data_IF_376535291550
#
_entry.id   IF_376535291550
#
_cell.length_a   1.000
_cell.length_b   1.000
_cell.length_c   1.000
_cell.angle_alpha   90.00
_cell.angle_beta   90.00
_cell.angle_gamma   90.00
#
_symmetry.space_group_name_H-M   'P 1'
#
loop_
_entity.id
_entity.type
_entity.pdbx_description
1 polymer ?
#
# COMPACT_ATOMS: atom_id res chain seq x y z
N UNK A 1 -19.10 10.93 4.04
CA UNK A 1 -18.82 9.58 3.24
C UNK A 1 -17.35 9.23 3.28
N UNK A 2 -16.90 7.82 3.41
CA UNK A 2 -15.48 7.52 3.11
C UNK A 2 -15.06 7.80 1.99
N UNK A 3 -14.19 8.18 1.93
CA UNK A 3 -12.70 8.75 0.64
C UNK A 3 -13.00 7.71 -0.40
N UNK A 4 -13.24 7.75 -1.74
CA UNK A 4 -12.68 6.37 -3.13
C UNK A 4 -11.36 6.33 -2.82
N UNK A 5 -10.67 5.45 -3.34
CA UNK A 5 -9.26 5.96 -3.45
C UNK A 5 -8.83 4.23 -4.15
N UNK A 6 -7.72 4.06 -5.12
CA UNK A 6 -7.06 3.09 -6.04
C UNK A 6 -6.43 1.96 -4.88
N UNK A 7 -6.69 1.07 -4.48
CA UNK A 7 -6.09 -0.55 -3.89
C UNK A 7 -4.64 -0.11 -4.42
N UNK A 8 -4.12 -0.11 -3.03
CA UNK A 8 -2.76 -0.32 -3.09
C UNK A 8 -1.91 -0.62 -1.95
N UNK A 9 -0.48 -0.82 -2.07
CA UNK A 9 0.31 -1.28 -0.36
C UNK A 9 1.28 -0.47 -1.00
N UNK A 10 1.29 0.23 0.53
CA UNK A 10 2.64 1.00 0.46
C UNK A 10 3.86 0.58 0.45
N UNK A 11 4.42 1.25 -0.16
CA UNK A 11 6.01 0.12 -0.30
C UNK A 11 6.89 0.96 0.39
N UNK A 12 7.14 2.84 0.82
CA UNK A 12 7.60 3.78 1.42
C UNK A 12 7.03 4.59 1.64
N UNK A 13 7.71 5.69 2.53
CA UNK A 13 6.63 6.64 2.81
C UNK A 13 7.98 7.73 4.60
N UNK A 14 7.68 8.70 4.48
CA UNK A 14 7.95 9.57 3.31
C UNK A 14 9.04 9.61 2.55
N UNK A 15 8.84 10.02 0.94
CA UNK A 15 10.06 10.01 0.29
C UNK A 15 9.81 11.97 0.03
N UNK A 16 11.11 12.18 0.68
CA UNK A 16 11.60 13.47 0.43
C UNK A 16 12.67 14.00 -0.80
N UNK A 17 12.48 13.15 -1.94
CA UNK A 17 13.33 13.38 -3.18
C UNK A 17 12.33 12.09 -4.45
N UNK A 18 11.78 13.48 -5.25
CA UNK A 18 11.26 12.87 -6.37
C UNK A 18 11.69 12.01 -7.35
N UNK A 19 12.75 12.85 -7.65
CA UNK A 19 13.79 12.44 -8.90
C UNK A 19 14.46 11.18 -8.28
N UNK A 20 15.29 10.90 -7.21
CA UNK A 20 15.61 9.89 -6.76
C UNK A 20 14.86 8.84 -6.79
N UNK A 21 13.54 9.00 -6.24
CA UNK A 21 12.81 8.15 -6.31
C UNK A 21 12.31 7.66 -7.45
N UNK A 22 11.61 8.36 -8.51
CA UNK A 22 11.94 8.05 -10.08
C UNK A 22 13.39 6.81 -10.67
N UNK A 23 14.33 7.56 -10.23
CA UNK A 23 15.71 6.75 -10.44
C UNK A 23 15.50 5.34 -9.99
N UNK A 24 15.38 5.38 -9.01
CA UNK A 24 14.59 3.98 -8.25
C UNK A 24 14.20 2.75 -8.81
N UNK A 25 12.73 3.36 -9.12
CA UNK A 25 11.76 3.02 -9.72
C UNK A 25 11.64 2.73 -11.55
N UNK A 26 12.61 3.29 -12.06
CA UNK A 26 13.13 3.32 -13.16
C UNK A 26 14.15 1.95 -13.16
N UNK A 27 14.93 1.69 -12.17
CA UNK A 27 16.11 0.82 -12.53
C UNK A 27 15.49 -1.04 -11.93
N UNK A 28 14.34 -0.96 -11.45
CA UNK A 28 13.70 -1.85 -10.90
C UNK A 28 13.37 -2.66 -12.35
N UNK A 29 14.16 -3.98 -12.31
CA UNK A 29 13.63 -5.01 -13.15
C UNK A 29 12.43 -5.47 -12.88
N UNK A 30 11.96 -5.49 -11.60
CA UNK A 30 10.84 -6.42 -11.48
C UNK A 30 9.53 -6.34 -12.20
N UNK A 31 9.39 -8.11 -12.95
CA UNK A 31 8.39 -8.16 -13.08
C UNK A 31 6.77 -8.18 -12.70
N UNK A 32 5.38 -8.12 -12.89
CA UNK A 32 4.67 -8.51 -12.47
C UNK A 32 4.60 -9.70 -11.42
N UNK A 33 4.22 -9.57 -10.19
CA UNK A 33 4.08 -10.49 -9.14
C UNK A 33 3.00 -10.77 -8.01
N UNK A 34 2.71 -11.78 -7.94
CA UNK A 34 1.89 -11.75 -6.72
C UNK A 34 1.88 -11.82 -5.29
N UNK A 35 1.29 -11.26 -4.50
CA UNK A 35 1.31 -10.63 -3.40
C UNK A 35 -0.26 -11.98 -2.75
N UNK A 36 -0.02 -12.65 -1.63
CA UNK A 36 -0.59 -13.57 -0.64
C UNK A 36 -1.43 -12.75 0.04
N UNK A 37 -2.51 -13.03 0.75
CA UNK A 37 -3.08 -12.55 1.60
C UNK A 37 -3.21 -13.25 3.16
N UNK A 38 -2.64 -12.83 3.64
CA UNK A 38 -2.07 -13.33 5.38
C UNK A 38 -3.07 -13.49 6.01
N UNK A 39 -4.13 -12.40 5.99
CA UNK A 39 -5.02 -12.53 6.98
C UNK A 39 -6.35 -10.93 6.67
N UNK A 40 -7.69 -11.30 6.68
CA UNK A 40 -8.25 -9.72 6.90
C UNK A 40 -7.71 -8.89 8.19
N UNK A 41 -7.96 -7.72 8.59
CA UNK A 41 -7.55 -7.02 9.73
C UNK A 41 -8.30 -6.45 9.95
N UNK A 42 -8.93 -5.50 11.18
CA UNK A 42 -9.35 -4.26 11.58
C UNK A 42 -8.32 -3.61 12.61
N UNK A 43 -8.47 -2.30 12.79
CA UNK A 43 -8.31 -1.77 13.71
C UNK A 43 -9.22 0.00 14.32
N UNK A 44 -8.59 0.82 15.40
CA UNK A 44 -9.40 2.22 15.48
C UNK A 44 -8.32 2.95 14.45
N UNK A 45 -7.38 2.79 13.70
CA UNK A 45 -6.43 3.10 13.14
C UNK A 45 -7.45 3.43 11.98
N UNK A 46 -7.78 5.44 11.09
CA UNK A 46 -8.13 5.17 9.92
C UNK A 46 -6.97 4.70 8.66
N UNK A 47 -6.00 4.64 8.80
CA UNK A 47 -5.31 3.82 7.50
C UNK A 47 -5.55 2.55 7.43
N UNK A 48 -5.93 1.79 8.71
CA UNK A 48 -5.80 0.29 8.85
C UNK A 48 -7.17 0.26 9.07
N UNK A 49 -8.04 0.88 9.23
CA UNK A 49 -9.81 0.61 9.80
C UNK A 49 -10.39 -0.98 9.26
N UNK A 50 -10.14 -1.35 8.01
CA UNK A 50 -10.83 -2.84 7.57
C UNK A 50 -9.59 -3.20 6.41
N UNK A 51 -8.28 -3.77 6.69
CA UNK A 51 -7.56 -4.15 5.76
C UNK A 51 -7.14 -5.15 5.26
N UNK A 52 -6.67 -6.01 4.46
CA UNK A 52 -6.02 -7.05 4.11
C UNK A 52 -4.42 -6.78 4.35
N UNK A 53 -4.17 -7.80 5.13
CA UNK A 53 -2.88 -7.98 5.40
C UNK A 53 -2.03 -8.68 4.73
N UNK A 54 -0.88 -8.69 4.14
CA UNK A 54 0.00 -9.40 2.92
C UNK A 54 0.89 -9.92 3.16
N UNK A 55 1.16 -10.96 2.72
CA UNK A 55 1.95 -11.81 3.61
C UNK A 55 3.53 -11.19 3.08
N UNK A 56 4.63 -10.62 3.63
CA UNK A 56 5.74 -9.56 3.17
C UNK A 56 6.57 -10.96 3.03
N UNK A 57 6.46 -10.85 1.19
CA UNK A 57 7.45 -12.36 0.62
C UNK A 57 8.53 -11.31 0.45
N UNK A 58 9.87 -12.33 -0.06
CA UNK A 58 10.85 -11.93 -0.61
C UNK A 58 10.93 -10.25 -1.45
N UNK A 59 9.92 -10.81 -3.02
CA UNK A 59 9.67 -9.36 -3.72
C UNK A 59 9.23 -7.95 -2.74
N UNK A 60 8.42 -7.90 -2.05
CA UNK A 60 8.21 -6.92 -1.05
C UNK A 60 8.95 -6.58 -0.73
N UNK A 61 9.77 -6.95 0.36
CA UNK A 61 11.22 -6.79 1.18
C UNK A 61 12.06 -6.29 0.17
N UNK A 62 12.49 -7.12 -0.90
CA UNK A 62 13.52 -6.46 -1.88
C UNK A 62 13.30 -5.04 -2.11
N UNK A 63 12.02 -4.68 -2.46
CA UNK A 63 11.72 -3.08 -3.27
C UNK A 63 11.56 -2.77 -1.75
N UNK A 64 10.99 -2.58 -0.68
CA UNK A 64 10.93 -1.75 0.22
C UNK A 64 12.45 -1.80 0.78
N UNK A 65 13.41 -2.47 0.69
CA UNK A 65 14.82 -2.41 1.00
C UNK A 65 15.66 -1.33 0.45
N UNK A 66 15.16 -1.43 -1.06
CA UNK A 66 15.78 -0.21 -2.13
C UNK A 66 15.28 0.91 -1.85
N UNK A 67 14.41 1.00 -1.13
CA UNK A 67 13.74 2.67 -0.61
C UNK A 67 14.77 3.12 0.56
N UNK A 68 14.25 2.23 1.67
CA UNK A 68 14.59 2.18 2.90
C UNK A 68 16.31 2.63 2.84
N UNK A 69 16.65 1.98 2.06
CA UNK A 69 18.57 1.89 1.96
C UNK A 69 18.66 4.09 1.43
N UNK A 70 17.84 4.17 0.40
CA UNK A 70 18.05 5.12 -0.38
C UNK A 70 17.72 6.60 0.20
N UNK A 71 17.13 6.31 1.69
CA UNK A 71 16.65 7.18 1.86
C UNK A 71 16.35 7.15 4.01
N UNK A 72 17.15 8.21 4.35
CA UNK A 72 17.35 8.20 6.03
C UNK A 72 15.96 7.64 6.34
N UNK A 73 14.65 8.43 6.09
CA UNK A 73 13.68 8.34 6.63
C UNK A 73 13.04 6.51 7.53
N UNK A 74 12.97 6.97 8.98
CA UNK A 74 12.67 5.68 9.54
C UNK A 74 11.05 4.71 9.49
N UNK A 75 11.41 4.10 8.17
CA UNK A 75 9.47 3.53 7.85
C UNK A 75 9.34 1.91 8.19
N UNK A 76 8.27 1.46 9.15
CA UNK A 76 7.97 0.36 9.33
C UNK A 76 7.21 -0.36 8.33
N UNK A 77 8.11 -1.15 7.73
CA UNK A 77 7.19 -2.31 6.57
C UNK A 77 6.25 -2.63 7.03
N UNK A 78 5.06 -2.68 7.13
CA UNK A 78 3.85 -3.43 7.39
C UNK A 78 2.66 -3.69 5.78
N UNK A 79 3.27 -4.45 5.29
CA UNK A 79 2.23 -4.18 3.62
C UNK A 79 0.98 -4.74 3.84
N UNK A 80 0.25 -3.79 3.50
CA UNK A 80 -1.14 -4.20 3.50
C UNK A 80 -2.12 -3.13 2.49
N UNK A 81 -3.06 -4.03 2.14
CA UNK A 81 -4.21 -3.01 1.67
C UNK A 81 -5.33 -2.40 2.04
N UNK A 82 -5.73 -1.13 2.78
CA UNK A 82 -6.49 -0.24 2.81
C UNK A 82 -7.89 -0.84 2.05
N UNK A 83 -8.85 -1.08 2.84
CA UNK A 83 -10.32 -1.29 2.12
C UNK A 83 -11.13 -0.31 2.56
N UNK A 84 -10.96 0.68 3.61
CA UNK A 84 -12.02 1.37 3.63
C UNK A 84 -11.08 2.79 4.55
N UNK A 85 -11.14 3.80 4.59
CA UNK A 85 -10.49 5.40 5.06
C UNK A 85 -11.43 5.68 5.70
N UNK A 86 -12.04 5.33 7.01
CA UNK A 86 -13.58 5.54 7.97
C UNK A 86 -13.26 5.62 9.23
N UNK A 87 -12.97 6.10 10.21
CA UNK A 87 -13.20 5.75 11.74
C UNK A 87 -14.54 5.17 11.90
N UNK A 88 -14.23 3.79 12.51
CA UNK A 88 -16.05 2.80 12.46
C UNK A 88 -16.00 2.63 14.13
N UNK A 89 -16.92 2.32 14.84
CA UNK A 89 -16.83 1.30 16.02
C UNK A 89 -16.55 -0.20 15.94
N UNK A 90 -15.90 -0.77 16.53
CA UNK A 90 -15.67 -2.23 16.37
C UNK A 90 -16.58 -2.87 15.96
N UNK A 91 -17.83 -3.12 16.49
CA UNK A 91 -18.96 -4.10 16.25
C UNK A 91 -19.14 -3.66 14.45
N UNK A 92 -19.36 -2.84 14.14
CA UNK A 92 -19.39 -2.32 12.15
C UNK A 92 -17.72 -2.96 12.02
N UNK A 93 -16.72 -2.85 12.16
CA UNK A 93 -15.59 -2.93 11.64
C UNK A 93 -16.09 -4.96 11.43
N UNK A 94 -15.76 -5.72 11.87
CA UNK A 94 -15.93 -7.12 12.40
C UNK A 94 -16.96 -7.28 11.66
N UNK A 95 -18.09 -6.52 11.30
CA UNK A 95 -19.61 -7.56 10.90
C UNK A 95 -18.93 -6.95 8.87
N UNK A 96 -17.95 -5.87 8.70
CA UNK A 96 -17.43 -5.67 7.45
C UNK A 96 -16.78 -6.88 7.31
N UNK A 97 -15.98 -7.27 7.97
CA UNK A 97 -14.90 -8.74 7.82
C UNK A 97 -15.66 -9.89 7.70
N UNK A 98 -16.77 -9.77 8.08
CA UNK A 98 -17.20 -10.97 8.53
C UNK A 98 -18.48 -11.29 6.71
N UNK A 99 -18.54 -10.25 5.97
CA UNK A 99 -19.42 -9.99 4.84
C UNK A 99 -18.35 -10.07 3.50
N UNK A 100 -17.43 -10.10 3.70
CA UNK A 100 -16.55 -9.89 2.89
C UNK A 100 -15.89 -11.19 2.39
N UNK A 101 -16.13 -11.27 0.50
CA UNK A 101 -15.75 -12.76 0.06
C UNK A 101 -14.78 -11.93 -0.76
N UNK A 102 -13.60 -12.23 -0.74
CA UNK A 102 -12.04 -11.94 -0.77
C UNK A 102 -10.89 -12.85 -1.66
N UNK A 103 -10.44 -12.87 -2.69
CA UNK A 103 -9.69 -13.05 -3.27
C UNK A 103 -8.35 -13.34 -2.39
N UNK A 104 -7.88 -14.80 -2.64
CA UNK A 104 -6.74 -15.03 -1.58
C UNK A 104 -4.79 -14.15 -1.73
N UNK A 105 -5.45 -13.55 -3.31
CA UNK A 105 -3.81 -12.95 -4.27
C UNK A 105 -4.35 -12.10 -4.95
N UNK A 106 -3.73 -11.05 -5.52
CA UNK A 106 -3.41 -10.19 -6.12
C UNK A 106 -2.15 -10.16 -7.26
N UNK A 107 -2.47 -9.85 -8.02
CA UNK A 107 -1.07 -9.39 -9.42
C UNK A 107 -0.83 -7.65 -8.99
N UNK A 108 0.50 -7.53 -8.70
CA UNK A 108 0.88 -6.33 -8.94
C UNK A 108 1.09 -5.84 -10.00
N UNK A 109 1.09 -4.99 -10.86
CA UNK A 109 1.39 -4.65 -12.03
C UNK A 109 1.97 -3.45 -12.35
N UNK A 110 1.85 -2.38 -11.06
CA UNK A 110 2.14 -0.86 -11.68
C UNK A 110 3.15 -0.91 -9.93
N UNK A 111 3.90 -0.19 -10.21
CA UNK A 111 4.56 1.19 -8.75
C UNK A 111 4.36 2.48 -9.05
N UNK A 112 3.53 3.00 -8.27
CA UNK A 112 3.95 4.72 -8.34
C UNK A 112 3.87 5.73 -7.42
N UNK A 113 4.86 6.44 -7.64
CA UNK A 113 4.81 7.70 -6.67
C UNK A 113 3.44 8.71 -6.73
N UNK A 114 3.12 8.72 -5.16
CA UNK A 114 1.58 9.23 -5.16
C UNK A 114 2.26 10.36 -3.83
N UNK A 115 1.65 11.60 -4.23
CA UNK A 115 1.44 12.95 -3.36
C UNK A 115 0.23 12.53 -2.37
N UNK A 116 0.68 12.31 -1.54
CA UNK A 116 -0.43 12.72 -0.32
C UNK A 116 -0.97 13.52 0.36
N UNK A 117 -0.60 14.86 -0.10
CA UNK A 117 -0.77 16.20 0.58
C UNK A 117 -2.36 16.48 0.64
N UNK A 118 -3.12 16.73 1.68
CA UNK A 118 -4.23 16.78 1.93
C UNK A 118 -4.91 15.73 2.29
N UNK A 119 -6.57 15.89 2.08
CA UNK A 119 -7.60 14.58 2.07
C UNK A 119 -7.26 13.71 0.78
N UNK A 120 -7.60 12.48 1.17
CA UNK A 120 -7.77 11.36 0.15
C UNK A 120 -7.86 11.33 -1.21
N UNK A 121 -8.95 12.49 -1.28
CA UNK A 121 -9.49 12.64 -2.42
C UNK A 121 -8.56 13.95 -3.46
N UNK A 122 -7.56 14.50 -2.69
CA UNK A 122 -6.92 15.38 -3.83
C UNK A 122 -5.65 14.22 -3.58
N UNK A 123 -5.31 13.32 -3.31
CA UNK A 123 -4.19 11.91 -3.91
C UNK A 123 -3.87 12.53 -5.01
N UNK A 124 -2.79 12.79 -5.79
CA UNK A 124 -2.15 12.52 -7.30
C UNK A 124 -1.11 11.47 -7.35
N UNK A 125 -0.89 10.80 -8.79
CA UNK A 125 -0.09 10.04 -8.95
C UNK A 125 0.74 10.95 -9.81
N UNK A 126 1.75 11.04 -9.33
CA UNK A 126 3.16 12.14 -10.08
C UNK A 126 3.68 11.23 -10.68
N UNK A 127 4.11 10.13 -10.54
CA UNK A 127 4.69 9.38 -11.43
C UNK A 127 4.09 7.67 -11.77
N UNK A 128 4.17 7.13 -12.54
CA UNK A 128 4.29 5.64 -12.55
C UNK A 128 5.39 4.85 -13.65
N UNK A 129 5.14 3.60 -12.82
CA UNK A 129 5.60 2.75 -14.09
C UNK A 129 5.41 1.42 -14.00
N UNK A 130 4.59 1.29 -14.85
CA UNK A 130 3.83 -0.51 -15.21
C UNK A 130 4.73 -1.50 -15.43
N UNK A 131 5.12 -2.96 -14.86
CA UNK A 131 5.99 -4.14 -15.09
C UNK A 131 5.75 -4.94 -15.94
N UNK A 132 6.57 -5.37 -16.59
CA UNK A 132 6.31 -6.15 -17.69
C UNK A 132 6.67 -7.94 -17.63
#
# INVERSE_FOLDING_TARGET
MAPIFKPHCTIFSPITDINKTKIIVNQLDQKIFQVDIEEMGESDDIWKTVFLKLVNNSTLKKINALFSQAFPEIYQFDPHISLIYKKLDAKKRKSIISKLDMKKSFAIDKISIVCTSGSVENWETVYSKTLK
#
